data_IF_179808487513
#
_entry.id   IF_179808487513
#
_cell.length_a   1.000
_cell.length_b   1.000
_cell.length_c   1.000
_cell.angle_alpha   90.00
_cell.angle_beta   90.00
_cell.angle_gamma   90.00
#
_symmetry.space_group_name_H-M   'P 1'
#
loop_
_entity.id
_entity.type
_entity.pdbx_description
1 polymer ?
#
# COMPACT_ATOMS: atom_id res chain seq x y z
N UNK A 1 -11.11 -14.12 6.55
CA UNK A 1 -10.31 -13.18 7.29
C UNK A 1 -9.60 -13.83 8.74
N UNK A 2 -10.09 -15.09 9.41
CA UNK A 2 -9.62 -15.65 10.14
C UNK A 2 -8.85 -17.03 9.56
N UNK A 3 -8.75 -17.27 8.44
CA UNK A 3 -8.23 -18.18 7.84
C UNK A 3 -6.94 -17.80 7.53
N UNK A 4 -7.08 -16.08 7.09
CA UNK A 4 -5.82 -15.64 6.16
C UNK A 4 -4.65 -14.96 7.27
N UNK A 5 -5.54 -14.80 8.61
CA UNK A 5 -4.45 -14.59 10.01
C UNK A 5 -3.19 -16.38 10.50
N UNK A 6 -4.04 -17.03 9.93
CA UNK A 6 -3.67 -18.51 10.26
C UNK A 6 -2.52 -18.58 9.14
N UNK A 7 -2.72 -18.08 7.64
CA UNK A 7 -1.83 -18.37 6.97
C UNK A 7 -0.84 -17.62 7.15
N UNK A 8 -0.85 -16.06 7.79
CA UNK A 8 0.39 -14.97 7.90
C UNK A 8 0.92 -15.60 9.42
N UNK A 9 0.21 -16.06 10.50
CA UNK A 9 1.13 -16.71 11.63
C UNK A 9 1.92 -17.86 11.26
N UNK A 10 1.63 -18.91 10.31
CA UNK A 10 2.44 -20.13 9.64
C UNK A 10 3.59 -19.67 8.67
N UNK A 11 3.36 -18.40 8.15
CA UNK A 11 4.33 -18.02 7.53
C UNK A 11 5.44 -17.16 8.10
N UNK A 12 4.54 -16.65 9.17
CA UNK A 12 5.93 -15.62 9.96
C UNK A 12 6.72 -16.66 11.04
N UNK A 13 6.25 -17.64 11.24
CA UNK A 13 7.11 -19.40 11.74
C UNK A 13 8.15 -19.49 11.30
N UNK A 14 7.61 -19.81 9.89
CA UNK A 14 8.52 -20.43 8.78
C UNK A 14 9.95 -19.32 8.51
N UNK A 15 9.08 -18.30 8.53
CA UNK A 15 10.17 -16.82 8.11
C UNK A 15 11.66 -16.61 9.25
N UNK A 16 10.78 -16.88 10.54
CA UNK A 16 11.66 -16.92 11.76
C UNK A 16 12.47 -18.00 11.46
N UNK A 17 12.23 -19.43 11.35
CA UNK A 17 13.16 -20.15 11.29
C UNK A 17 14.09 -20.19 9.81
N UNK A 18 13.60 -19.68 8.86
CA UNK A 18 14.99 -19.46 7.91
C UNK A 18 15.88 -18.49 8.41
N UNK A 19 15.40 -16.96 9.07
CA UNK A 19 16.20 -16.08 9.52
C UNK A 19 16.81 -16.38 10.17
N UNK A 20 16.37 -17.83 11.59
CA UNK A 20 17.70 -18.07 12.67
C UNK A 20 18.71 -18.94 12.25
N UNK A 21 18.01 -19.76 11.04
CA UNK A 21 19.15 -20.57 10.25
C UNK A 21 19.86 -20.00 9.32
N UNK A 22 19.93 -18.59 9.02
CA UNK A 22 20.87 -17.95 8.10
C UNK A 22 20.45 -18.40 6.59
N UNK A 23 19.42 -19.48 6.12
CA UNK A 23 18.93 -19.75 4.73
C UNK A 23 18.76 -18.28 3.94
N UNK A 24 18.09 -17.47 4.65
CA UNK A 24 17.84 -16.30 3.60
C UNK A 24 19.12 -15.18 3.24
N UNK A 25 20.19 -15.43 3.83
CA UNK A 25 21.34 -14.95 3.39
C UNK A 25 22.13 -15.82 2.54
N UNK A 26 22.18 -17.33 2.42
CA UNK A 26 22.15 -18.19 0.91
C UNK A 26 21.93 -17.90 -0.09
N UNK A 27 20.03 -17.67 0.26
CA UNK A 27 19.20 -17.27 -0.75
C UNK A 27 19.45 -16.01 -1.80
N UNK A 28 19.62 -15.24 -1.13
CA UNK A 28 20.01 -13.55 -1.26
C UNK A 28 21.18 -13.60 -1.75
N UNK A 29 21.92 -14.04 -1.71
CA UNK A 29 23.41 -14.72 -2.40
C UNK A 29 23.75 -15.55 -3.66
N UNK A 30 22.63 -16.48 -3.97
CA UNK A 30 22.28 -16.96 -4.47
C UNK A 30 21.55 -16.45 -5.96
N UNK A 31 20.94 -14.81 -5.47
CA UNK A 31 20.47 -14.05 -6.63
C UNK A 31 21.21 -13.28 -7.35
N UNK A 32 21.37 -13.58 -8.81
CA UNK A 32 22.34 -12.95 -9.77
C UNK A 32 22.18 -11.59 -9.37
N UNK A 33 23.23 -10.62 -9.48
CA UNK A 33 23.49 -8.89 -9.60
C UNK A 33 22.73 -8.34 -9.96
N UNK A 34 22.10 -8.51 -11.27
CA UNK A 34 21.36 -7.90 -12.08
C UNK A 34 19.66 -7.97 -11.16
N UNK A 35 19.30 -8.88 -10.94
CA UNK A 35 18.39 -9.67 -10.67
C UNK A 35 17.82 -8.83 -9.20
N UNK A 36 18.78 -8.93 -7.99
CA UNK A 36 19.04 -7.78 -7.13
C UNK A 36 19.16 -6.81 -6.92
N UNK A 37 19.73 -5.99 -7.94
CA UNK A 37 19.63 -4.57 -8.23
C UNK A 37 18.36 -4.05 -8.89
N UNK A 38 17.42 -4.92 -9.32
CA UNK A 38 16.48 -4.58 -10.12
C UNK A 38 14.78 -4.95 -9.07
N UNK A 39 15.64 -5.53 -8.05
CA UNK A 39 14.48 -5.41 -6.99
C UNK A 39 13.84 -4.37 -6.43
N UNK A 40 14.48 -3.09 -6.10
CA UNK A 40 14.06 -2.15 -5.39
C UNK A 40 13.30 -0.93 -6.82
N UNK A 41 13.88 -0.50 -7.32
CA UNK A 41 13.00 -0.28 -8.75
C UNK A 41 11.96 -0.82 -9.13
N UNK A 42 11.33 -2.46 -8.89
CA UNK A 42 10.25 -3.04 -9.19
C UNK A 42 9.28 -2.63 -8.36
N UNK A 43 9.59 -2.63 -6.87
CA UNK A 43 9.16 -2.22 -5.48
C UNK A 43 8.39 -0.89 -5.38
N UNK A 44 9.65 -0.30 -6.07
CA UNK A 44 9.05 1.52 -6.18
C UNK A 44 7.76 1.29 -7.01
N UNK A 45 8.12 0.88 -8.48
CA UNK A 45 7.30 0.85 -9.45
C UNK A 45 5.35 0.28 -9.30
N UNK A 46 5.52 -0.96 -8.22
CA UNK A 46 4.65 -1.25 -7.46
C UNK A 46 3.70 -0.24 -6.63
N UNK A 47 4.70 0.04 -6.28
CA UNK A 47 4.16 1.09 -4.54
C UNK A 47 3.64 2.34 -5.78
N UNK A 48 4.52 3.07 -6.63
CA UNK A 48 3.94 3.87 -7.79
C UNK A 48 2.56 3.73 -8.60
N UNK A 49 2.53 1.88 -8.67
CA UNK A 49 0.99 2.25 -9.35
C UNK A 49 -0.01 1.44 -8.31
N UNK A 50 0.04 1.44 -6.97
CA UNK A 50 -0.81 1.35 -5.91
C UNK A 50 -1.11 2.78 -5.71
N UNK A 51 -0.49 4.11 -5.65
CA UNK A 51 -0.23 5.30 -4.92
C UNK A 51 -1.32 5.93 -6.17
N UNK A 52 -0.78 5.84 -7.46
CA UNK A 52 -1.26 6.44 -8.38
C UNK A 52 -2.76 5.71 -8.93
N UNK A 53 -2.95 4.44 -8.86
CA UNK A 53 -4.53 3.89 -9.04
C UNK A 53 -5.30 3.95 -8.38
N UNK A 54 -5.81 3.19 -7.26
CA UNK A 54 -7.02 3.44 -6.47
C UNK A 54 -7.30 4.34 -5.19
N UNK A 55 -5.50 4.44 -4.76
CA UNK A 55 -5.42 5.70 -3.63
C UNK A 55 -5.89 7.13 -4.30
N UNK A 56 -5.23 7.29 -5.28
CA UNK A 56 -5.18 8.90 -6.24
C UNK A 56 -6.74 8.51 -6.68
N UNK A 57 -6.97 7.34 -7.19
CA UNK A 57 -8.39 7.37 -8.04
C UNK A 57 -8.52 8.10 -9.70
N UNK A 58 -7.22 7.41 -9.87
CA UNK A 58 -7.04 7.63 -11.34
C UNK A 58 -7.47 6.34 -12.25
N UNK A 59 -7.27 5.65 -11.72
CA UNK A 59 -7.99 4.26 -11.83
C UNK A 59 -9.16 3.58 -11.79
N UNK A 60 -9.63 2.96 -12.36
CA UNK A 60 -10.95 2.61 -12.62
C UNK A 60 -10.72 1.19 -11.68
N UNK A 61 -11.54 0.84 -11.47
CA UNK A 61 -11.63 -0.48 -10.68
C UNK A 61 -11.78 -2.03 -11.72
N UNK A 62 -12.16 -1.82 -12.87
CA UNK A 62 -11.97 -2.58 -13.98
C UNK A 62 -10.62 -2.51 -14.59
N UNK A 63 -9.56 -1.55 -14.43
CA UNK A 63 -8.22 -1.01 -15.25
C UNK A 63 -7.62 -2.76 -14.48
N UNK A 64 -6.79 -3.04 -15.31
CA UNK A 64 -5.60 -3.62 -15.04
C UNK A 64 -4.42 -3.26 -14.74
N UNK A 65 -3.35 -3.46 -14.27
CA UNK A 65 -2.39 -3.21 -13.81
C UNK A 65 -1.54 -2.11 -14.64
N UNK A 66 -1.03 -1.08 -14.27
CA UNK A 66 -0.76 0.22 -15.18
C UNK A 66 -1.60 0.65 -16.29
N UNK A 67 -3.04 0.15 -15.79
CA UNK A 67 -4.14 1.14 -16.72
C UNK A 67 -3.89 2.62 -16.16
N UNK A 68 -3.39 3.36 -15.14
CA UNK A 68 -3.57 4.19 -15.34
C UNK A 68 -2.59 5.12 -15.88
N UNK A 69 -1.17 4.56 -16.27
CA UNK A 69 -0.06 5.10 -16.66
C UNK A 69 -0.78 5.06 -18.76
N UNK A 70 -1.57 4.57 -18.38
CA UNK A 70 -2.25 4.23 -19.86
C UNK A 70 -3.08 5.24 -20.44
N UNK A 71 -3.88 5.11 -19.58
CA UNK A 71 -5.40 6.21 -19.53
C UNK A 71 -5.37 7.39 -18.73
N UNK A 72 -4.13 7.96 -17.93
CA UNK A 72 -4.08 9.09 -17.45
C UNK A 72 -4.71 10.27 -18.00
N UNK A 73 -4.43 10.78 -19.17
CA UNK A 73 -5.53 11.51 -19.89
C UNK A 73 -7.16 11.87 -19.49
N UNK A 74 -7.48 10.48 -20.06
CA UNK A 74 -8.84 9.76 -19.90
C UNK A 74 -9.32 9.88 -18.64
N UNK A 75 -8.36 9.40 -17.40
CA UNK A 75 -8.96 9.69 -16.19
C UNK A 75 -9.80 10.91 -15.68
N UNK A 76 -8.60 11.97 -15.81
CA UNK A 76 -8.86 13.33 -15.88
C UNK A 76 -10.10 13.58 -16.26
N UNK A 77 -10.73 12.88 -17.54
CA UNK A 77 -11.95 13.57 -18.22
C UNK A 77 -12.88 13.43 -17.36
N UNK A 78 -13.71 14.71 -17.51
CA UNK A 78 -14.95 15.08 -16.33
C UNK A 78 -15.76 13.54 -17.08
N UNK A 79 -16.46 13.20 -18.13
CA UNK A 79 -17.17 12.29 -18.49
C UNK A 79 -16.23 10.85 -18.33
N UNK A 80 -15.41 10.63 -18.23
CA UNK A 80 -15.19 9.28 -17.76
C UNK A 80 -14.89 9.47 -16.31
N UNK A 81 -14.29 10.46 -15.77
CA UNK A 81 -14.25 10.44 -14.34
C UNK A 81 -15.86 10.01 -13.48
N UNK A 82 -16.79 10.68 -14.39
CA UNK A 82 -18.59 10.64 -13.49
C UNK A 82 -18.40 9.43 -13.69
N UNK A 83 -18.56 8.62 -14.87
CA UNK A 83 -18.72 7.05 -15.45
C UNK A 83 -17.96 6.17 -14.15
N UNK A 84 -16.67 6.06 -14.26
CA UNK A 84 -15.70 5.66 -13.30
C UNK A 84 -15.81 5.42 -11.90
N UNK A 85 -15.80 6.95 -11.43
CA UNK A 85 -15.71 7.14 -9.88
C UNK A 85 -17.12 7.78 -9.44
N UNK A 86 -18.09 7.87 -10.06
CA UNK A 86 -19.58 8.56 -9.68
C UNK A 86 -19.66 9.79 -9.41
N UNK A 87 -19.98 10.57 -8.50
CA UNK A 87 -19.92 11.75 -7.82
C UNK A 87 -18.71 12.89 -7.89
N UNK A 88 -17.70 12.38 -7.37
CA UNK A 88 -16.38 12.25 -7.20
C UNK A 88 -15.46 12.78 -8.00
N UNK A 89 -15.83 13.44 -9.19
CA UNK A 89 -14.76 14.55 -10.29
C UNK A 89 -14.23 15.15 -9.25
N UNK A 90 -14.74 16.59 -9.06
CA UNK A 90 -14.23 17.39 -7.99
C UNK A 90 -12.92 16.89 -7.13
N UNK A 91 -13.35 15.95 -6.06
CA UNK A 91 -12.38 15.21 -5.01
C UNK A 91 -11.34 14.27 -5.48
N UNK A 92 -11.88 13.76 -6.70
CA UNK A 92 -10.95 13.04 -7.75
C UNK A 92 -9.39 14.00 -8.26
N UNK A 93 -9.54 14.95 -8.93
CA UNK A 93 -8.98 15.95 -9.16
C UNK A 93 -8.40 16.59 -8.31
N UNK A 94 -8.58 17.30 -7.20
CA UNK A 94 -7.99 17.50 -5.86
C UNK A 94 -6.86 16.50 -5.63
N UNK A 95 -7.26 15.03 -5.31
CA UNK A 95 -6.61 14.10 -5.16
C UNK A 95 -5.46 13.93 -5.98
N UNK A 96 -5.38 14.05 -7.37
CA UNK A 96 -4.47 13.73 -7.97
C UNK A 96 -4.10 15.15 -7.89
N UNK A 97 -3.98 16.27 -8.26
CA UNK A 97 -3.35 17.74 -7.94
C UNK A 97 -2.25 17.26 -6.28
N UNK A 98 -2.90 17.07 -5.23
CA UNK A 98 -2.73 16.90 -4.20
C UNK A 98 -1.64 15.72 -3.95
N UNK A 99 -1.65 14.71 -4.89
CA UNK A 99 -0.04 13.70 -5.22
C UNK A 99 0.49 14.21 -5.90
N UNK A 100 0.49 14.84 -6.44
CA UNK A 100 1.76 14.99 -7.45
C UNK A 100 2.36 16.15 -6.75
N UNK A 101 2.05 17.24 -5.89
CA UNK A 101 2.08 17.97 -5.34
C UNK A 101 3.29 17.63 -3.81
N UNK A 102 2.44 16.83 -3.45
CA UNK A 102 2.95 15.85 -2.28
C UNK A 102 4.63 15.03 -2.96
N UNK A 103 4.43 14.72 -4.07
CA UNK A 103 5.36 13.65 -4.86
C UNK A 103 6.69 15.40 -4.98
N UNK A 104 6.12 16.23 -5.51
CA UNK A 104 7.30 17.25 -5.78
C UNK A 104 7.76 17.56 -4.54
N UNK A 105 7.03 17.93 -3.82
CA UNK A 105 7.72 18.06 -2.27
C UNK A 105 8.25 17.52 -1.28
N UNK A 106 8.47 15.93 -1.82
CA UNK A 106 9.50 15.12 -1.24
C UNK A 106 10.66 14.59 -1.94
N UNK A 107 10.40 14.90 -3.38
CA UNK A 107 11.67 15.06 -4.03
C UNK A 107 12.36 16.12 -4.10
N UNK A 108 11.76 17.55 -3.81
CA UNK A 108 13.08 18.69 -3.68
C UNK A 108 13.31 18.58 -2.20
N UNK A 109 12.50 18.19 -1.24
CA UNK A 109 13.10 18.13 0.25
C UNK A 109 14.14 17.13 0.28
N UNK A 110 13.97 16.26 -0.52
CA UNK A 110 14.99 15.02 -0.50
C UNK A 110 16.23 15.38 -1.45
N UNK A 111 16.13 15.83 -2.58
CA UNK A 111 17.23 16.92 -2.87
C UNK A 111 18.26 17.46 -1.95
N UNK A 112 17.50 18.54 -1.40
CA UNK A 112 18.22 19.46 0.40
C UNK A 112 18.56 18.35 0.93
N UNK A 113 18.65 17.31 1.42
CA UNK A 113 18.96 16.08 2.15
C UNK A 113 18.51 16.45 3.37
N UNK A 114 17.30 16.90 3.63
CA UNK A 114 16.34 17.25 4.55
C UNK A 114 16.00 15.85 5.23
N UNK A 115 16.77 15.36 6.36
CA UNK A 115 16.28 14.25 7.17
C UNK A 115 14.35 14.00 7.40
N UNK A 116 13.95 13.17 6.83
CA UNK A 116 12.38 13.01 7.04
C UNK A 116 11.67 13.50 5.87
N UNK A 117 12.45 13.72 4.95
CA UNK A 117 11.55 14.54 3.33
C UNK A 117 10.65 13.64 3.37
N UNK A 118 10.10 12.17 3.31
CA UNK A 118 9.06 11.76 2.78
C UNK A 118 7.94 11.95 4.31
N UNK A 119 8.33 11.77 5.74
CA UNK A 119 7.33 12.54 6.43
C UNK A 119 6.73 13.96 6.31
N UNK A 120 7.62 14.94 6.02
CA UNK A 120 7.16 16.61 5.73
C UNK A 120 6.41 16.40 4.31
N UNK A 121 6.96 15.61 3.23
CA UNK A 121 6.03 15.72 2.01
C UNK A 121 3.88 15.05 2.14
N UNK A 122 4.45 14.13 3.19
CA UNK A 122 2.92 13.55 3.36
C UNK A 122 2.34 14.53 4.18
N UNK A 123 3.10 15.22 5.04
CA UNK A 123 2.18 16.54 5.65
C UNK A 123 1.86 17.44 4.86
N UNK A 124 2.62 18.25 4.20
CA UNK A 124 2.58 18.93 3.32
C UNK A 124 1.14 18.84 2.76
N UNK A 125 1.27 17.16 1.42
CA UNK A 125 0.00 16.83 0.98
C UNK A 125 -0.93 16.94 2.08
N UNK A 126 -1.13 16.30 2.82
CA UNK A 126 -2.23 16.13 4.05
C UNK A 126 -3.29 17.64 4.13
N UNK A 127 -2.23 18.43 4.48
CA UNK A 127 -2.38 19.83 4.79
C UNK A 127 -2.96 20.33 3.33
N UNK A 128 -2.49 20.47 2.24
CA UNK A 128 -3.02 21.17 0.83
C UNK A 128 -4.14 20.08 0.73
N UNK A 129 -4.33 19.36 0.76
CA UNK A 129 -5.72 17.93 0.63
C UNK A 129 -7.03 18.53 1.44
N UNK A 130 -6.50 18.95 2.66
CA UNK A 130 -7.54 19.01 3.49
C UNK A 130 -7.82 20.53 3.49
N UNK A 131 -7.35 21.44 3.13
CA UNK A 131 -7.38 23.23 2.41
C UNK A 131 -8.15 22.85 1.51
N UNK A 132 -8.08 22.13 0.41
CA UNK A 132 -8.36 21.71 -0.58
C UNK A 132 -10.41 21.43 -0.63
N UNK A 133 -10.27 20.48 0.23
CA UNK A 133 -11.36 19.73 0.59
C UNK A 133 -12.59 20.56 1.51
N UNK A 134 -11.46 21.89 2.07
CA UNK A 134 -12.84 22.46 2.82
C UNK A 134 -13.51 23.43 1.67
N UNK A 135 -12.63 24.20 1.21
CA UNK A 135 -12.66 25.46 -0.29
C UNK A 135 -13.61 25.00 -1.22
N UNK A 136 -12.55 23.70 -1.66
CA UNK A 136 -13.76 23.30 -2.75
C UNK A 136 -14.69 22.35 -2.92
N UNK A 137 -14.88 21.74 -1.92
CA UNK A 137 -15.92 20.48 -1.80
C UNK A 137 -16.83 21.31 -0.83
N UNK A 138 -16.78 22.47 0.00
CA UNK A 138 -17.36 22.55 1.22
C UNK A 138 -17.62 21.58 2.38
N UNK A 139 -17.09 20.61 2.71
CA UNK A 139 -17.10 19.45 3.85
C UNK A 139 -15.75 20.26 4.44
N UNK A 140 -15.83 19.01 5.10
CA UNK A 140 -15.47 19.46 7.18
C UNK A 140 -14.51 18.73 7.07
N UNK A 141 -13.08 18.56 6.76
CA UNK A 141 -12.49 17.64 6.37
C UNK A 141 -11.95 16.94 8.08
N UNK A 142 -12.56 17.75 9.24
CA UNK A 142 -12.28 17.03 10.45
C UNK A 142 -13.67 17.04 11.04
N UNK A 143 -14.41 16.67 10.27
CA UNK A 143 -16.28 16.08 10.88
C UNK A 143 -16.19 14.59 11.23
N UNK A 144 -14.97 13.77 10.30
CA UNK A 144 -14.81 12.37 11.47
C UNK A 144 -13.94 12.57 12.14
N UNK A 145 -12.82 13.34 12.53
CA UNK A 145 -12.45 13.64 13.62
C UNK A 145 -12.95 13.81 15.01
N UNK A 146 -14.08 14.22 15.21
CA UNK A 146 -15.00 14.77 16.23
C UNK A 146 -16.27 13.48 16.33
N UNK A 147 -15.87 12.40 15.64
CA UNK A 147 -16.48 11.26 16.00
C UNK A 147 -15.41 9.72 16.55
N UNK A 148 -14.18 10.25 15.94
CA UNK A 148 -13.00 9.41 16.03
C UNK A 148 -12.82 9.02 17.14
N UNK A 149 -12.53 7.83 17.75
CA UNK A 149 -12.32 7.60 19.26
C UNK A 149 -10.44 7.51 19.05
N UNK A 150 -9.78 8.22 19.77
CA UNK A 150 -8.14 8.79 20.01
C UNK A 150 -8.45 7.18 20.55
N UNK A 151 -8.70 6.55 21.76
CA UNK A 151 -8.28 5.42 21.91
C UNK A 151 -8.51 4.53 20.88
N UNK A 152 -7.86 3.80 20.86
CA UNK A 152 -7.92 2.41 20.10
C UNK A 152 -8.84 1.26 20.12
N UNK A 153 -9.80 0.91 19.76
CA UNK A 153 -10.80 -0.08 20.41
C UNK A 153 -9.58 -1.72 20.47
N UNK A 154 -9.34 -1.70 21.88
CA UNK A 154 -8.26 -2.68 22.23
C UNK A 154 -9.07 -3.62 22.26
N UNK A 155 -10.40 -3.86 22.90
CA UNK A 155 -10.96 -4.65 23.49
C UNK A 155 -11.78 -5.86 21.81
N UNK A 156 -11.85 -4.72 20.94
CA UNK A 156 -12.69 -5.06 19.61
C UNK A 156 -11.40 -5.72 19.05
N UNK A 157 -10.27 -5.24 18.74
CA UNK A 157 -9.24 -5.69 18.63
C UNK A 157 -8.49 -7.35 19.17
N UNK A 158 -8.84 -7.09 20.62
CA UNK A 158 -8.85 -8.80 21.05
C UNK A 158 -9.35 -9.94 20.71
N UNK A 159 -10.46 -9.38 21.03
CA UNK A 159 -11.76 -10.31 20.63
C UNK A 159 -11.89 -10.64 19.30
N UNK A 160 -11.78 -9.83 18.55
CA UNK A 160 -12.01 -10.28 16.71
C UNK A 160 -11.17 -10.94 16.08
N UNK A 161 -9.46 -10.32 16.36
CA UNK A 161 -8.34 -10.59 15.95
C UNK A 161 -6.92 -11.25 16.52
N UNK A 162 -6.99 -11.04 18.11
CA UNK A 162 -6.41 -11.77 19.02
C UNK A 162 -6.21 -13.24 19.06
N UNK A 163 -5.73 -14.19 18.82
CA UNK A 163 -5.71 -15.51 18.93
C UNK A 163 -6.73 -16.22 17.98
N UNK A 164 -7.75 -15.45 17.60
CA UNK A 164 -8.62 -16.00 16.47
C UNK A 164 -8.45 -16.76 15.11
N UNK A 165 -7.39 -18.00 15.65
CA UNK A 165 -7.01 -18.62 14.34
C UNK A 165 -7.95 -19.88 14.29
N UNK A 166 -8.22 -19.72 12.84
CA UNK A 166 -9.39 -21.06 12.67
C UNK A 166 -8.85 -21.63 11.43
N UNK A 167 -7.62 -22.97 12.12
CA UNK A 167 -7.09 -23.85 11.20
C UNK A 167 -8.05 -24.75 10.21
N UNK A 168 -9.48 -24.92 10.78
CA UNK A 168 -10.37 -25.60 9.76
C UNK A 168 -10.29 -24.19 8.35
N UNK A 169 -9.83 -23.34 8.21
CA UNK A 169 -9.84 -22.44 7.14
C UNK A 169 -9.10 -23.08 6.03
N UNK A 170 -8.02 -23.84 6.66
CA UNK A 170 -7.28 -24.69 5.54
C UNK A 170 -7.78 -25.59 4.83
N UNK A 171 -8.62 -26.07 5.16
CA UNK A 171 -9.11 -27.03 4.96
C UNK A 171 -10.40 -26.68 3.58
N UNK A 172 -10.67 -25.53 3.76
CA UNK A 172 -11.97 -24.77 2.96
C UNK A 172 -11.45 -24.48 1.68
N UNK A 173 -9.98 -23.55 2.14
CA UNK A 173 -9.14 -22.91 0.91
C UNK A 173 -8.20 -24.17 -0.03
N UNK A 174 -8.29 -25.51 0.50
CA UNK A 174 -7.59 -26.27 -0.05
C UNK A 174 -5.81 -26.21 0.34
N UNK A 175 -5.05 -27.52 0.54
CA UNK A 175 -3.72 -27.53 1.35
C UNK A 175 -3.17 -26.71 0.59
N UNK A 176 -2.97 -27.43 -0.75
CA UNK A 176 -2.10 -27.13 -1.89
C UNK A 176 -2.10 -25.53 -1.93
N UNK A 177 -3.27 -24.54 -2.22
CA UNK A 177 -3.38 -23.11 -1.47
C UNK A 177 -2.79 -22.81 -0.67
N UNK A 178 -2.85 -23.14 0.58
CA UNK A 178 -2.32 -22.43 1.25
C UNK A 178 -1.29 -22.64 1.36
N UNK A 179 -0.31 -23.72 1.35
CA UNK A 179 0.85 -24.16 0.59
C UNK A 179 1.82 -23.34 -0.08
N UNK A 180 0.84 -23.27 -1.30
CA UNK A 180 1.56 -22.18 -2.34
C UNK A 180 1.14 -20.14 -2.17
N UNK A 181 -0.07 -20.00 -1.08
CA UNK A 181 0.36 -18.74 -0.12
C UNK A 181 1.08 -18.20 0.70
N UNK A 182 1.57 -19.92 1.98
CA UNK A 182 2.77 -19.50 2.65
C UNK A 182 4.19 -18.67 2.04
N UNK A 183 4.53 -19.77 0.78
CA UNK A 183 5.65 -19.70 0.13
C UNK A 183 5.67 -18.63 -0.92
N UNK A 184 4.83 -18.14 -1.23
CA UNK A 184 4.45 -16.74 -1.99
C UNK A 184 4.56 -15.48 -0.96
N UNK A 185 4.25 -15.67 0.34
CA UNK A 185 4.64 -14.42 1.44
C UNK A 185 5.87 -14.35 1.82
N UNK A 186 6.64 -15.30 2.16
CA UNK A 186 7.70 -15.71 2.36
C UNK A 186 8.42 -15.17 1.66
N UNK A 187 8.34 -15.21 0.02
CA UNK A 187 9.21 -15.21 -1.06
C UNK A 187 9.19 -13.27 -1.20
N UNK A 188 8.19 -13.21 -0.80
CA UNK A 188 7.80 -11.63 -0.73
C UNK A 188 8.62 -10.95 0.10
N UNK A 189 8.15 -11.33 1.42
CA UNK A 189 8.71 -10.88 2.76
C UNK A 189 10.61 -10.99 2.14
N UNK A 190 10.74 -12.08 1.88
CA UNK A 190 12.01 -11.91 1.76
C UNK A 190 12.96 -10.68 0.49
N UNK A 191 11.78 -10.86 -0.20
CA UNK A 191 12.23 -9.36 -1.64
C UNK A 191 12.69 -8.44 -0.89
N UNK A 192 11.13 -8.30 -0.54
CA UNK A 192 11.23 -6.59 0.91
C UNK A 192 12.22 -6.09 1.21
N UNK A 193 12.87 -7.34 2.47
CA UNK A 193 13.65 -6.95 3.08
C UNK A 193 15.09 -6.73 2.03
N UNK A 194 15.28 -7.58 0.92
CA UNK A 194 16.58 -7.01 0.20
C UNK A 194 16.14 -5.64 -0.10
N UNK A 195 15.06 -5.37 -1.20
CA UNK A 195 14.90 -4.15 -1.49
C UNK A 195 14.74 -3.13 -0.95
N UNK A 196 14.66 -3.17 0.87
CA UNK A 196 14.99 -1.87 1.64
C UNK A 196 16.54 -2.16 2.10
N UNK A 197 17.67 -2.73 2.00
CA UNK A 197 18.82 -2.87 2.33
C UNK A 197 19.57 -2.77 1.86
N UNK A 198 19.37 -2.96 0.34
CA UNK A 198 20.14 -2.74 -0.77
C UNK A 198 20.00 -0.92 -1.45
#
# INVERSE_FOLDING_TARGET
FQAALCIVLVEGIVFLILSVLNIREKIVDAIPLGVRLGIAPAIGLMLLNIGVGSNAGIYSENGGPFYAMRDFFGALTPSLAKTNMGSGYSAMVLSVVTMFVGLFAIVVLAQRGVKGAVLLGMLISSIIYWAGEAIFLGTNPFASLATASFVPAFGDMASTTLFKFNFQGFAQIGWVTAITLIVTFCIIDMFDTIGTLV
#
